data_IF_997188427906
#
_entry.id   IF_997188427906
#
_cell.length_a   1.000
_cell.length_b   1.000
_cell.length_c   1.000
_cell.angle_alpha   90.00
_cell.angle_beta   90.00
_cell.angle_gamma   90.00
#
_symmetry.space_group_name_H-M   'P 1'
#
loop_
_entity.id
_entity.type
_entity.pdbx_description
1 polymer ?
#
# COMPACT_ATOMS: atom_id res chain seq x y z
N UNK A 1 23.81 2.02 13.60
CA UNK A 1 24.35 0.29 13.42
C UNK A 1 24.45 -0.20 12.47
N UNK A 2 25.00 -1.39 12.41
CA UNK A 2 25.43 -2.16 10.97
C UNK A 2 24.03 -2.86 10.59
N UNK A 3 22.68 -2.98 11.69
CA UNK A 3 21.93 -3.62 11.23
C UNK A 3 20.52 -2.42 10.40
N UNK A 4 20.93 -1.00 10.79
CA UNK A 4 19.89 0.29 10.25
C UNK A 4 20.72 0.52 8.95
N UNK A 5 21.81 -0.24 8.22
CA UNK A 5 22.59 0.29 7.21
C UNK A 5 21.92 -0.82 6.29
N UNK A 6 21.58 -2.11 6.87
CA UNK A 6 21.52 -2.88 6.24
C UNK A 6 20.04 -3.01 5.82
N UNK A 7 18.96 -2.52 6.93
CA UNK A 7 18.06 -2.38 6.33
C UNK A 7 17.40 -0.86 5.38
N UNK A 8 18.10 0.34 5.31
CA UNK A 8 18.29 1.22 4.54
C UNK A 8 18.35 0.87 3.60
N UNK A 9 19.49 -0.20 3.00
CA UNK A 9 20.15 -0.75 1.56
C UNK A 9 18.83 -1.42 1.05
N UNK A 10 18.66 -2.51 1.80
CA UNK A 10 17.57 -3.24 1.43
C UNK A 10 16.08 -2.25 0.96
N UNK A 11 15.44 -1.72 1.84
CA UNK A 11 14.15 -1.01 1.93
C UNK A 11 14.68 0.14 0.91
N UNK A 12 15.95 0.71 0.56
CA UNK A 12 16.02 1.84 -0.47
C UNK A 12 16.40 1.55 -1.97
N UNK A 13 17.16 0.19 -1.77
CA UNK A 13 17.34 -0.32 -3.36
C UNK A 13 15.83 -1.36 -3.94
N UNK A 14 14.63 -1.41 -2.98
CA UNK A 14 13.41 -1.92 -3.51
C UNK A 14 12.78 -1.00 -3.58
N UNK A 15 12.81 0.10 -3.45
CA UNK A 15 11.85 1.08 -3.26
C UNK A 15 12.35 1.79 -5.03
N UNK A 16 13.78 1.86 -5.22
CA UNK A 16 14.38 2.52 -6.41
C UNK A 16 13.62 1.45 -7.87
N UNK A 17 14.13 0.36 -6.97
CA UNK A 17 13.84 -0.67 -8.12
C UNK A 17 12.21 -0.70 -8.98
N UNK A 18 11.73 -0.71 -7.66
CA UNK A 18 10.14 -0.56 -7.73
C UNK A 18 9.35 0.65 -8.75
N UNK A 19 9.82 1.81 -8.32
CA UNK A 19 10.02 3.32 -9.58
C UNK A 19 10.26 3.40 -10.36
N UNK A 20 11.79 2.58 -10.99
CA UNK A 20 12.12 2.69 -12.43
C UNK A 20 11.42 1.67 -12.98
N UNK A 21 11.13 0.14 -12.31
CA UNK A 21 10.15 -0.87 -13.18
C UNK A 21 8.31 -0.04 -13.45
N UNK A 22 7.84 0.66 -12.88
CA UNK A 22 6.69 1.17 -12.85
C UNK A 22 6.76 2.65 -13.75
N UNK A 23 7.70 3.45 -13.61
CA UNK A 23 8.05 4.33 -14.44
C UNK A 23 8.08 3.92 -15.97
N UNK A 24 8.70 2.81 -16.36
CA UNK A 24 9.53 2.17 -17.56
C UNK A 24 7.65 1.42 -17.73
N UNK A 25 7.19 1.22 -17.28
CA UNK A 25 5.47 0.60 -17.51
C UNK A 25 4.74 1.45 -18.60
N UNK A 26 4.75 1.33 -19.56
CA UNK A 26 3.23 1.91 -20.22
C UNK A 26 2.29 2.26 -19.55
N UNK A 27 2.03 3.44 -18.80
CA UNK A 27 0.84 3.69 -18.21
C UNK A 27 -0.39 3.87 -19.25
N UNK A 28 -0.76 3.30 -19.20
CA UNK A 28 -2.32 3.00 -20.16
C UNK A 28 -3.00 4.51 -19.80
N UNK A 29 -3.13 5.49 -20.92
CA UNK A 29 -3.45 7.07 -20.77
C UNK A 29 -4.95 6.57 -19.85
N UNK A 30 -5.66 7.12 -18.66
CA UNK A 30 -6.84 7.01 -18.60
C UNK A 30 -7.61 7.79 -19.90
N UNK A 31 -8.75 7.56 -20.02
CA UNK A 31 -9.99 8.27 -20.60
C UNK A 31 -10.11 9.64 -20.26
N UNK A 32 -9.85 10.89 -21.00
CA UNK A 32 -10.02 12.20 -20.41
C UNK A 32 -10.94 12.74 -19.47
N UNK A 33 -12.23 11.38 -19.47
CA UNK A 33 -13.62 12.04 -18.80
C UNK A 33 -13.31 11.53 -17.30
N UNK A 34 -12.29 10.38 -17.31
CA UNK A 34 -11.94 9.70 -15.91
C UNK A 34 -11.14 10.45 -15.32
N UNK A 35 -10.39 11.14 -16.14
CA UNK A 35 -8.83 12.17 -15.35
C UNK A 35 -9.82 13.06 -14.43
N UNK A 36 -11.26 13.59 -14.78
CA UNK A 36 -11.60 15.07 -14.33
C UNK A 36 -12.35 14.38 -13.20
N UNK A 37 -13.35 13.08 -12.85
CA UNK A 37 -13.83 12.73 -11.81
C UNK A 37 -12.97 12.02 -11.23
N UNK A 38 -11.70 11.50 -11.00
CA UNK A 38 -11.13 11.04 -10.26
C UNK A 38 -9.14 11.76 -9.73
N UNK A 39 -9.35 13.20 -10.17
CA UNK A 39 -8.33 13.89 -10.60
C UNK A 39 -7.55 13.25 -9.37
N UNK A 40 -7.72 13.74 -7.99
CA UNK A 40 -6.45 13.08 -6.90
C UNK A 40 -6.11 11.65 -6.54
N UNK A 41 -6.87 11.06 -7.24
CA UNK A 41 -6.24 9.35 -6.85
C UNK A 41 -5.96 9.45 -8.17
N UNK A 42 -5.54 9.77 -9.65
CA UNK A 42 -5.53 9.65 -11.03
C UNK A 42 -3.52 10.36 -10.73
N UNK A 43 -3.80 11.78 -10.23
CA UNK A 43 -2.43 12.17 -10.01
C UNK A 43 -1.42 11.78 -8.73
N UNK A 44 -2.12 10.78 -7.91
CA UNK A 44 -1.43 10.02 -6.95
C UNK A 44 -0.38 9.09 -7.66
N UNK A 45 -1.45 8.11 -8.36
CA UNK A 45 -1.14 6.92 -9.36
C UNK A 45 0.17 7.42 -10.14
N UNK A 46 0.60 8.75 -10.64
CA UNK A 46 1.69 9.46 -11.50
C UNK A 46 2.42 9.55 -10.80
N UNK A 47 2.44 10.49 -9.82
CA UNK A 47 3.19 10.81 -9.11
C UNK A 47 4.19 9.12 -7.58
N UNK A 48 3.21 8.71 -7.52
CA UNK A 48 3.87 7.47 -6.73
C UNK A 48 5.30 7.01 -6.94
N UNK A 49 5.07 6.34 -8.08
CA UNK A 49 6.48 5.45 -8.74
C UNK A 49 7.36 7.21 -8.54
N UNK A 50 7.11 8.06 -8.66
CA UNK A 50 8.44 8.94 -9.26
C UNK A 50 9.21 9.50 -7.35
N UNK A 51 7.88 9.15 -6.51
CA UNK A 51 7.96 9.18 -5.19
C UNK A 51 8.84 7.86 -4.28
N UNK A 52 8.65 7.12 -5.22
CA UNK A 52 9.34 5.36 -4.62
C UNK A 52 10.71 5.61 -4.81
N UNK A 53 11.04 6.22 -6.67
CA UNK A 53 11.73 5.98 -6.93
C UNK A 53 12.72 6.97 -6.46
N UNK A 54 12.30 8.45 -5.72
CA UNK A 54 13.39 9.52 -5.18
C UNK A 54 13.60 8.94 -3.97
N UNK A 55 12.26 8.68 -3.15
CA UNK A 55 12.84 7.77 -1.78
C UNK A 55 14.34 6.50 -1.64
N UNK A 56 14.03 6.12 -2.93
CA UNK A 56 14.91 4.93 -2.75
C UNK A 56 16.08 5.43 -2.86
N UNK A 57 16.31 6.20 -3.92
CA UNK A 57 17.30 6.87 -4.38
C UNK A 57 18.22 7.77 -2.88
N UNK A 58 17.33 8.28 -2.41
CA UNK A 58 17.83 9.65 -1.15
C UNK A 58 18.23 8.43 -0.17
N UNK A 59 17.34 7.15 0.16
CA UNK A 59 17.95 6.22 1.17
C UNK A 59 18.83 5.25 0.28
N UNK A 60 19.31 4.90 -0.43
CA UNK A 60 20.59 4.39 -0.98
C UNK A 60 21.80 5.66 -1.00
N UNK A 61 21.76 6.60 -1.04
CA UNK A 61 22.93 7.71 -1.22
C UNK A 61 23.40 8.21 0.29
N UNK A 62 22.83 7.69 1.36
CA UNK A 62 22.93 7.87 2.71
C UNK A 62 22.60 9.05 2.82
N UNK A 63 22.17 9.85 2.19
CA UNK A 63 20.90 11.04 3.29
C UNK A 63 20.77 10.75 4.33
N UNK A 64 21.89 11.33 5.54
CA UNK A 64 21.73 11.32 6.79
C UNK A 64 20.50 11.76 7.05
N UNK A 65 19.09 11.12 6.89
CA UNK A 65 17.98 11.28 7.59
C UNK A 65 17.91 10.46 8.65
N UNK A 66 17.56 11.95 9.97
CA UNK A 66 17.87 10.84 11.02
C UNK A 66 16.35 10.02 11.30
N UNK A 67 16.44 9.10 11.84
CA UNK A 67 15.13 7.92 12.31
C UNK A 67 13.73 8.42 12.10
N UNK A 68 14.44 9.87 12.37
CA UNK A 68 12.63 10.76 12.88
C UNK A 68 12.34 10.80 11.89
N UNK A 69 13.38 11.40 10.79
CA UNK A 69 12.99 12.21 9.30
C UNK A 69 12.58 10.81 8.50
N UNK A 70 13.00 9.67 8.55
CA UNK A 70 12.78 8.31 7.74
C UNK A 70 11.16 7.74 8.40
N UNK A 71 11.14 7.58 9.72
CA UNK A 71 9.86 7.27 10.09
C UNK A 71 8.80 8.30 9.50
N UNK A 72 8.75 9.81 9.56
CA UNK A 72 7.91 10.88 9.31
C UNK A 72 7.46 10.35 7.60
N UNK A 73 8.45 10.21 7.17
CA UNK A 73 8.37 10.02 5.19
C UNK A 73 7.36 8.35 5.00
N UNK A 74 7.89 7.51 5.77
CA UNK A 74 7.21 6.22 5.83
C UNK A 74 5.83 6.22 6.26
N UNK A 75 5.65 7.36 7.41
CA UNK A 75 4.24 7.22 7.63
C UNK A 75 3.42 8.03 6.49
N UNK A 76 3.68 9.43 6.19
CA UNK A 76 3.05 9.68 4.92
C UNK A 76 2.86 9.27 3.77
N UNK A 77 3.64 7.96 3.40
CA UNK A 77 3.58 7.16 2.36
C UNK A 77 2.61 5.94 2.47
N UNK A 78 3.01 5.32 3.21
CA UNK A 78 1.64 4.39 4.19
C UNK A 78 0.55 5.37 3.94
N UNK A 79 0.44 6.48 5.05
CA UNK A 79 -1.17 6.63 4.82
C UNK A 79 -1.34 7.31 4.19
N UNK A 80 -1.28 7.84 3.23
CA UNK A 80 -1.78 8.27 2.20
C UNK A 80 -2.18 7.19 1.00
N UNK A 81 -1.20 6.15 1.05
CA UNK A 81 -1.32 4.87 -0.11
C UNK A 81 -2.45 4.06 0.44
N UNK A 82 -2.93 4.27 1.81
CA UNK A 82 -4.03 3.25 2.50
C UNK A 82 -5.42 4.17 2.42
N UNK A 83 -5.35 5.82 2.90
CA UNK A 83 -6.57 6.43 2.45
C UNK A 83 -7.31 6.30 1.16
N UNK A 84 -5.88 6.97 -0.08
CA UNK A 84 -6.52 6.44 -1.55
C UNK A 84 -6.72 5.16 -2.02
N UNK A 85 -6.22 4.03 -1.14
CA UNK A 85 -6.88 2.82 -1.65
C UNK A 85 -8.14 2.37 -0.96
N UNK A 86 -8.42 2.70 0.49
CA UNK A 86 -9.82 2.78 1.01
C UNK A 86 -10.84 3.68 0.29
N UNK A 87 -10.85 5.08 -0.30
CA UNK A 87 -11.86 5.92 -0.88
C UNK A 87 -12.48 5.19 -1.65
N UNK A 88 -11.51 4.53 -2.73
CA UNK A 88 -11.72 4.22 -4.64
C UNK A 88 -13.17 2.68 -3.66
N UNK A 89 -12.69 1.67 -2.89
CA UNK A 89 -12.92 0.68 -2.29
C UNK A 89 -14.69 1.06 -1.76
N UNK A 90 -15.05 2.05 -0.70
CA UNK A 90 -15.75 2.60 -0.31
C UNK A 90 -16.64 3.34 -2.04
N UNK A 91 -16.22 3.80 -1.92
CA UNK A 91 -17.25 4.69 -3.50
C UNK A 91 -17.67 3.12 -4.00
N UNK A 92 -17.45 1.80 -4.62
CA UNK A 92 -17.57 1.14 -5.63
C UNK A 92 -17.00 -0.34 -4.51
N UNK A 93 -18.08 -0.22 -3.44
CA UNK A 93 -18.11 -1.53 -2.96
C UNK A 93 -18.27 -2.75 -3.48
N UNK A 94 -19.45 -2.95 -4.14
CA UNK A 94 -19.56 -3.92 -5.83
C UNK A 94 -18.16 -4.64 -6.26
N UNK A 95 -17.55 -3.79 -6.19
CA UNK A 95 -16.07 -4.21 -7.51
C UNK A 95 -15.42 -4.39 -6.29
N UNK A 96 -15.05 -3.94 -4.93
CA UNK A 96 -14.05 -4.38 -4.11
C UNK A 96 -14.88 -6.32 -3.84
N UNK A 97 -16.25 -6.40 -3.64
CA UNK A 97 -16.65 -7.72 -2.79
C UNK A 97 -16.58 -8.58 -3.88
N UNK A 98 -16.32 -8.46 -5.06
CA UNK A 98 -16.18 -8.80 -6.41
C UNK A 98 -14.84 -9.60 -6.70
N UNK A 99 -13.98 -8.68 -6.45
CA UNK A 99 -12.14 -8.57 -6.12
C UNK A 99 -11.95 -9.62 -4.90
N UNK A 100 -13.05 -9.76 -4.15
CA UNK A 100 -12.23 -10.25 -2.86
C UNK A 100 -12.68 -12.02 -3.39
N UNK A 101 -14.21 -12.14 -4.43
CA UNK A 101 -14.62 -13.27 -4.74
C UNK A 101 -13.69 -14.31 -5.37
N UNK A 102 -13.08 -12.90 -6.21
CA UNK A 102 -11.99 -13.84 -7.34
C UNK A 102 -10.86 -14.69 -6.43
N UNK A 103 -10.53 -14.57 -5.42
CA UNK A 103 -9.45 -15.47 -4.58
C UNK A 103 -10.15 -16.33 -3.76
N UNK A 104 -11.79 -16.41 -4.15
CA UNK A 104 -12.22 -17.74 -4.12
C UNK A 104 -11.65 -18.59 -2.16
N UNK A 105 -11.28 -17.85 -1.32
CA UNK A 105 -11.47 -18.09 0.19
C UNK A 105 -12.26 -17.53 0.93
N UNK A 106 -13.27 -16.94 0.55
CA UNK A 106 -14.80 -16.75 1.44
C UNK A 106 -15.54 -17.54 0.71
N UNK A 107 -16.60 -18.12 1.36
CA UNK A 107 -18.15 -18.28 1.23
C UNK A 107 -18.94 -16.99 0.75
N UNK A 108 -19.38 -17.47 -0.44
CA UNK A 108 -20.04 -16.21 -0.93
C UNK A 108 -20.92 -14.92 -0.35
N UNK A 109 -21.83 -15.81 0.98
CA UNK A 109 -22.43 -14.96 1.72
C UNK A 109 -21.63 -14.58 2.98
N UNK A 110 -20.06 -14.88 2.98
CA UNK A 110 -19.40 -14.03 3.44
C UNK A 110 -18.97 -12.66 3.41
N UNK A 111 -18.71 -12.87 2.05
CA UNK A 111 -17.93 -11.47 1.35
C UNK A 111 -18.29 -10.24 1.98
N UNK A 112 -19.67 -10.04 1.60
CA UNK A 112 -20.43 -8.65 2.00
C UNK A 112 -19.44 -7.78 3.35
N UNK A 113 -19.56 -9.15 4.14
CA UNK A 113 -19.12 -8.25 5.73
C UNK A 113 -16.88 -8.14 5.31
N UNK A 114 -16.40 -8.33 5.16
CA UNK A 114 -14.83 -7.25 4.32
C UNK A 114 -15.21 -6.41 3.60
N UNK A 115 -15.70 -6.42 2.90
CA UNK A 115 -16.43 -5.63 1.76
C UNK A 115 -16.88 -4.33 2.06
N UNK A 116 -17.53 -4.15 3.05
CA UNK A 116 -17.72 -3.01 3.75
C UNK A 116 -16.41 -2.79 5.09
N UNK A 117 -16.20 -3.76 5.67
CA UNK A 117 -15.58 -3.49 6.75
C UNK A 117 -14.64 -3.07 6.27
N UNK A 118 -13.67 -3.56 5.49
CA UNK A 118 -11.98 -3.21 4.89
C UNK A 118 -11.46 -2.18 4.90
N UNK A 119 -12.06 -1.37 3.80
CA UNK A 119 -11.75 0.09 3.88
C UNK A 119 -12.08 1.08 4.55
N UNK A 120 -12.97 0.80 5.98
CA UNK A 120 -12.77 1.92 6.97
C UNK A 120 -11.88 1.20 7.73
N UNK A 121 -10.92 0.63 8.17
CA UNK A 121 -10.45 -0.15 8.98
C UNK A 121 -9.02 0.56 7.84
N UNK A 122 -8.91 0.51 6.27
CA UNK A 122 -7.65 1.27 6.14
C UNK A 122 -7.52 2.48 6.04
N UNK A 123 -8.97 3.45 5.90
CA UNK A 123 -8.69 4.38 5.97
C UNK A 123 -8.85 4.91 7.15
N UNK A 124 -9.14 4.52 8.90
CA UNK A 124 -9.01 4.84 9.81
C UNK A 124 -7.36 4.58 10.22
N UNK A 125 -6.85 3.37 9.88
CA UNK A 125 -5.64 3.16 10.14
C UNK A 125 -4.51 4.13 9.38
N UNK A 126 -5.20 4.84 8.25
CA UNK A 126 -3.87 5.16 7.13
C UNK A 126 -3.81 6.88 7.48
N UNK A 127 -5.40 7.14 7.90
CA UNK A 127 -5.66 8.66 8.69
C UNK A 127 -4.91 8.73 10.06
N UNK A 128 -4.94 7.65 11.17
CA UNK A 128 -3.87 7.74 11.89
C UNK A 128 -2.50 8.12 12.11
N UNK A 129 -1.71 7.00 11.16
CA UNK A 129 -0.89 7.32 10.68
C UNK A 129 -0.22 8.49 10.65
N UNK A 130 -1.25 9.09 9.27
CA UNK A 130 -0.89 10.29 8.38
C UNK A 130 -0.76 11.69 10.09
N UNK A 131 -1.68 11.31 10.49
CA UNK A 131 -2.21 12.37 11.80
C UNK A 131 -0.75 12.08 13.29
N UNK A 132 -0.14 11.21 12.69
CA UNK A 132 0.49 10.75 14.12
C UNK A 132 -0.29 9.87 14.96
N UNK A 133 -1.27 10.25 15.19
CA UNK A 133 -1.99 9.21 16.34
C UNK A 133 -2.02 8.34 16.60
N UNK A 134 -1.56 7.41 17.56
CA UNK A 134 -1.45 6.16 17.90
C UNK A 134 -0.43 5.49 17.26
N UNK A 135 0.19 5.34 16.62
CA UNK A 135 1.42 5.20 15.47
C UNK A 135 1.38 3.64 15.71
N UNK A 136 1.62 3.19 16.78
CA UNK A 136 1.92 1.89 16.88
C UNK A 136 0.71 0.72 16.51
N UNK A 137 -0.41 1.52 17.18
CA UNK A 137 -1.94 0.43 16.99
C UNK A 137 -2.10 0.74 15.88
N UNK A 138 -1.78 1.76 14.67
CA UNK A 138 -2.52 1.79 13.69
C UNK A 138 -1.45 1.21 12.50
N UNK A 139 0.11 1.23 12.66
CA UNK A 139 1.10 0.44 12.02
C UNK A 139 1.04 -1.00 12.22
N UNK A 140 -0.31 -1.37 13.46
CA UNK A 140 0.07 -3.04 13.97
C UNK A 140 -1.38 -3.50 12.46
N UNK A 141 -2.22 -2.84 12.87
CA UNK A 141 -3.53 -3.03 12.13
C UNK A 141 -3.12 -3.26 10.30
N UNK A 142 -2.45 -2.24 9.47
CA UNK A 142 -1.81 -2.34 8.48
C UNK A 142 -1.18 -2.98 8.33
N UNK A 143 -0.20 -3.71 9.00
CA UNK A 143 0.76 -4.96 9.18
C UNK A 143 0.27 -6.43 8.92
N UNK A 144 -0.84 -6.41 10.12
CA UNK A 144 -1.74 -7.04 10.01
C UNK A 144 -2.73 -7.56 8.65
N UNK A 145 -3.27 -6.24 7.93
CA UNK A 145 -3.65 -6.50 6.47
C UNK A 145 -3.09 -7.07 5.48
N UNK A 146 -2.16 -6.12 5.66
CA UNK A 146 -0.22 -6.55 4.26
C UNK A 146 -0.49 -8.08 4.39
N UNK A 147 -0.29 -8.61 5.74
CA UNK A 147 0.07 -9.89 5.92
C UNK A 147 -1.04 -10.60 5.75
N UNK A 148 -2.35 -10.26 5.59
CA UNK A 148 -3.92 -11.11 5.00
C UNK A 148 -3.87 -11.41 3.75
N UNK A 149 -3.19 -9.80 2.95
CA UNK A 149 -3.41 -9.73 2.10
C UNK A 149 -2.06 -10.70 1.14
N UNK A 150 -1.01 -10.61 1.74
CA UNK A 150 0.11 -11.53 0.87
C UNK A 150 -0.11 -13.19 1.21
N UNK A 151 -0.84 -13.78 1.89
CA UNK A 151 -1.37 -14.93 1.92
C UNK A 151 -2.45 -14.81 0.82
N UNK A 152 -3.70 -13.95 0.71
CA UNK A 152 -4.43 -14.23 -0.46
C UNK A 152 -3.78 -14.65 -1.55
N UNK A 153 -3.17 -13.43 -1.65
CA UNK A 153 -1.92 -13.17 -2.85
C UNK A 153 -1.40 -14.67 -3.38
N UNK A 154 -0.41 -15.40 -2.42
CA UNK A 154 -0.17 -16.67 -2.39
C UNK A 154 -0.57 -17.73 -2.71
N UNK A 155 -1.72 -17.79 -1.82
CA UNK A 155 -2.77 -18.81 -2.19
C UNK A 155 -3.21 -18.68 -3.69
N UNK A 156 -3.65 -17.82 -4.07
CA UNK A 156 -4.03 -17.23 -5.54
C UNK A 156 -3.04 -17.87 -6.37
N UNK A 157 -1.58 -17.77 -6.50
CA UNK A 157 -0.34 -17.48 -7.26
C UNK A 157 -0.35 -19.36 -7.33
N UNK A 158 -0.53 -20.17 -5.76
CA UNK A 158 -0.43 -21.54 -5.57
C UNK A 158 -1.19 -22.13 -6.39
N UNK A 159 -2.90 -21.48 -6.89
CA UNK A 159 -3.91 -22.25 -7.70
C UNK A 159 -3.82 -21.85 -8.90
N UNK A 160 -2.72 -21.70 -9.49
CA UNK A 160 -2.92 -20.39 -10.51
C UNK A 160 -3.90 -19.79 -11.11
N UNK A 161 -4.15 -19.24 -10.77
CA UNK A 161 -5.54 -17.75 -10.64
C UNK A 161 -4.44 -16.76 -11.34
N UNK A 162 -4.75 -16.04 -12.12
CA UNK A 162 -4.53 -14.91 -13.07
C UNK A 162 -5.73 -14.01 -12.93
N UNK A 163 -5.84 -13.56 -11.56
CA UNK A 163 -6.49 -12.51 -11.17
C UNK A 163 -6.31 -10.77 -10.91
N UNK A 164 -7.21 -9.80 -11.05
CA UNK A 164 -6.54 -8.52 -10.20
C UNK A 164 -7.02 -8.84 -8.81
N UNK A 165 -5.68 -8.02 -8.22
CA UNK A 165 -5.84 -8.10 -6.68
C UNK A 165 -6.51 -7.27 -6.22
N UNK A 166 -7.65 -6.01 -6.83
CA UNK A 166 -8.29 -5.45 -6.18
C UNK A 166 -7.84 -4.89 -5.21
N UNK A 167 -6.60 -3.93 -5.70
CA UNK A 167 -6.00 -3.23 -4.29
C UNK A 167 -6.53 -1.74 -4.61
N UNK A 168 -6.96 -1.19 -5.94
CA UNK A 168 -7.38 0.02 -5.96
C UNK A 168 -8.26 -0.11 -7.21
N UNK A 169 -9.26 -0.66 -6.79
CA UNK A 169 -10.73 -0.95 -7.55
C UNK A 169 -10.61 -1.05 -9.26
N UNK A 170 -11.79 -1.41 -9.67
CA UNK A 170 -11.78 -1.77 -11.29
C UNK A 170 -11.88 -0.62 -12.18
N UNK A 171 -11.98 0.55 -11.28
CA UNK A 171 -12.36 1.87 -12.22
C UNK A 171 -10.77 2.94 -11.91
N UNK A 172 -9.86 2.41 -11.17
CA UNK A 172 -8.46 3.04 -11.27
C UNK A 172 -7.68 2.84 -12.52
N UNK A 173 -6.99 4.31 -12.92
CA UNK A 173 -6.38 4.07 -13.55
C UNK A 173 -5.02 2.94 -13.19
N UNK A 174 -4.51 2.63 -12.06
CA UNK A 174 -3.86 1.95 -11.76
C UNK A 174 -4.17 0.00 -12.24
N UNK A 175 -5.90 -0.17 -11.92
CA UNK A 175 -6.26 -1.05 -12.57
C UNK A 175 -5.66 -1.57 -13.90
N UNK A 176 -5.86 -1.04 -14.65
CA UNK A 176 -5.39 -1.03 -15.95
C UNK A 176 -4.61 -1.59 -16.54
N UNK A 177 -3.42 -1.06 -15.51
CA UNK A 177 -1.97 -1.55 -15.84
C UNK A 177 -1.53 -3.21 -15.10
N UNK A 178 -0.51 -3.23 -15.95
CA UNK A 178 -0.09 -5.08 -15.90
C UNK A 178 -0.09 -5.52 -14.22
N UNK A 179 0.18 -4.50 -13.53
CA UNK A 179 0.41 -4.45 -12.02
C UNK A 179 -0.26 -4.91 -11.48
N UNK A 180 -1.61 -4.64 -11.34
CA UNK A 180 -2.32 -4.88 -10.33
C UNK A 180 -2.77 -6.52 -10.54
N UNK A 181 -2.21 -7.04 -11.09
CA UNK A 181 -2.70 -8.72 -11.22
C UNK A 181 -1.97 -9.36 -10.32
N UNK A 182 -2.42 -10.97 -10.03
CA UNK A 182 -1.51 -11.57 -8.38
C UNK A 182 -0.33 -11.96 -9.43
N UNK A 183 0.48 -12.04 -8.78
CA UNK A 183 1.61 -12.21 -8.36
C UNK A 183 3.00 -12.35 -8.13
N UNK A 184 4.11 -12.24 -8.56
CA UNK A 184 5.19 -12.33 -7.59
C UNK A 184 5.67 -11.15 -7.27
N UNK A 185 5.35 -10.36 -8.30
CA UNK A 185 5.61 -8.95 -8.24
C UNK A 185 4.88 -7.67 -7.47
N UNK A 186 3.55 -8.41 -7.02
CA UNK A 186 2.60 -7.77 -6.29
C UNK A 186 2.92 -8.08 -4.60
N UNK A 187 3.18 -9.33 -4.77
CA UNK A 187 3.85 -9.64 -3.30
C UNK A 187 5.61 -9.49 -2.38
N UNK A 188 5.98 -9.13 -3.66
CA UNK A 188 7.71 -8.09 -3.39
C UNK A 188 6.74 -6.84 -2.87
N UNK A 189 5.74 -6.28 -3.17
CA UNK A 189 5.26 -4.86 -3.56
C UNK A 189 4.65 -4.65 -1.85
N UNK A 190 4.03 -5.95 -1.70
CA UNK A 190 3.32 -5.54 -0.51
C UNK A 190 4.20 -6.06 0.65
N UNK A 191 5.27 -7.21 0.48
CA UNK A 191 6.36 -6.95 1.32
C UNK A 191 7.34 -5.79 1.44
N UNK A 192 7.14 -4.96 0.65
CA UNK A 192 7.92 -3.79 1.19
C UNK A 192 7.41 -2.80 1.99
N UNK A 193 6.11 -2.58 1.58
CA UNK A 193 5.57 -1.87 2.48
C UNK A 193 5.11 -2.25 3.94
N UNK A 194 4.80 -4.24 4.11
CA UNK A 194 4.98 -4.76 5.42
C UNK A 194 6.35 -4.14 6.19
N UNK A 195 7.34 -4.22 5.72
CA UNK A 195 8.82 -3.97 6.23
C UNK A 195 8.71 -2.60 6.34
N UNK A 196 8.29 -1.35 5.84
CA UNK A 196 8.01 -0.20 6.07
C UNK A 196 6.87 0.49 7.41
N UNK A 197 6.03 -0.94 7.41
CA UNK A 197 5.16 -0.56 8.23
C UNK A 197 5.66 -1.02 9.55
N UNK A 198 6.12 -2.06 9.80
CA UNK A 198 6.78 -2.79 10.73
C UNK A 198 8.16 -1.99 10.94
N UNK A 199 8.50 -1.69 10.38
CA UNK A 199 10.00 -0.51 10.81
C UNK A 199 9.00 0.88 12.16
N UNK A 200 8.11 1.18 11.49
CA UNK A 200 7.05 2.35 12.06
C UNK A 200 6.96 1.50 13.52
N UNK A 201 6.62 0.79 13.48
CA UNK A 201 5.86 -0.28 14.71
C UNK A 201 6.76 -0.29 15.71
N UNK A 202 8.04 -0.86 15.31
CA UNK A 202 9.04 -0.94 16.27
C UNK A 202 9.92 0.52 16.47
N UNK A 203 10.17 1.42 15.93
CA UNK A 203 10.33 2.40 16.26
C UNK A 203 9.46 3.56 17.04
N UNK A 204 7.99 3.58 17.16
CA UNK A 204 7.02 4.24 17.25
C UNK A 204 7.13 4.37 18.65
N UNK A 205 7.23 5.09 19.69
CA UNK A 205 6.92 5.22 21.29
C UNK A 205 5.69 6.13 21.68
N UNK A 206 5.25 4.65 21.83
CA UNK A 206 3.77 5.14 22.44
C UNK A 206 3.82 6.27 23.28
N UNK A 207 4.84 6.48 24.26
CA UNK A 207 4.51 7.42 25.37
C UNK A 207 3.98 8.84 25.85
N UNK A 208 3.15 9.32 24.59
CA UNK A 208 2.38 10.11 24.54
C UNK A 208 0.48 10.08 25.14
N UNK A 209 0.17 9.10 25.63
CA UNK A 209 -0.76 8.59 26.15
C UNK A 209 -1.30 8.23 27.25
N UNK A 210 -0.41 8.96 28.38
CA UNK A 210 -0.45 8.39 29.89
C UNK A 210 -0.73 10.03 30.57
N UNK A 211 -0.52 11.26 30.11
CA UNK A 211 -0.57 12.64 30.64
C UNK A 211 -1.68 13.53 30.22
N UNK A 212 -3.33 12.86 30.07
CA UNK A 212 -4.22 13.85 30.19
C UNK A 212 -5.58 13.32 31.02
#
# INVERSE_FOLDING_TARGET
SFGQLLLRLIIGSSFAFAGIVKIGAEQPKPPMFAMTANLPIALFGIALPWIELICGIALLIGLQLSDARLRTLAKILIGSIFIAAAIDKIANPDAFAKSINNFHLLPYGALNIPALILPWVELISGAMLLFSYKEKAASFLISGMLIVFIIAILTAIARGYNIDCGCFGESSPAAAAEVTKVGWAKVLEDARWLLASLFIFLTSNDSRSIEE
#
